data_IF_631594542692
#
_entry.id   IF_631594542692
#
_cell.length_a   1.000
_cell.length_b   1.000
_cell.length_c   1.000
_cell.angle_alpha   90.00
_cell.angle_beta   90.00
_cell.angle_gamma   90.00
#
_symmetry.space_group_name_H-M   'P 1'
#
loop_
_entity.id
_entity.type
_entity.pdbx_description
1 polymer ?
#
# COMPACT_ATOMS: atom_id res chain seq x y z
N UNK A 1 -19.44 -24.31 -5.27
CA UNK A 1 -18.80 -22.96 -5.12
C UNK A 1 -18.04 -22.95 -4.27
N UNK A 2 -16.56 -23.29 -4.77
CA UNK A 2 -15.29 -22.72 -3.31
C UNK A 2 -14.58 -22.46 -4.38
N UNK A 3 -14.54 -21.68 -4.90
CA UNK A 3 -13.08 -21.73 -6.18
C UNK A 3 -12.87 -19.89 -6.26
N UNK A 4 -13.26 -19.54 -4.17
CA UNK A 4 -12.35 -18.48 -4.04
C UNK A 4 -11.24 -18.62 -3.20
N UNK A 5 -10.27 -18.85 -4.58
CA UNK A 5 -8.83 -19.07 -4.48
C UNK A 5 -8.40 -20.01 -3.44
N UNK A 6 -7.96 -20.86 -3.60
CA UNK A 6 -7.02 -21.73 -2.80
C UNK A 6 -5.91 -20.90 -2.01
N UNK A 7 -5.93 -20.37 -0.81
CA UNK A 7 -5.09 -19.81 0.19
C UNK A 7 -4.12 -20.87 0.63
N UNK A 8 -3.87 -22.32 -0.21
CA UNK A 8 -3.71 -23.28 0.37
C UNK A 8 -1.87 -23.34 0.36
N UNK A 9 -1.48 -22.41 -1.00
CA UNK A 9 -0.06 -22.16 -1.15
C UNK A 9 0.57 -21.09 -0.71
N UNK A 10 -0.04 -20.34 0.04
CA UNK A 10 0.74 -18.96 0.67
C UNK A 10 1.23 -18.69 1.63
N UNK A 11 2.38 -19.38 1.64
CA UNK A 11 4.09 -19.18 2.58
C UNK A 11 3.64 -17.54 3.44
N UNK A 12 4.73 -17.70 3.86
CA UNK A 12 5.25 -16.28 4.79
C UNK A 12 4.97 -14.97 4.44
N UNK A 13 5.44 -14.86 3.58
CA UNK A 13 4.60 -12.91 2.20
C UNK A 13 3.97 -13.37 0.97
N UNK A 14 2.95 -13.06 1.06
CA UNK A 14 2.17 -12.78 -0.14
C UNK A 14 1.95 -11.31 -0.53
N UNK A 15 2.15 -11.92 -1.92
CA UNK A 15 2.18 -10.41 -3.26
C UNK A 15 0.43 -10.80 -3.47
N UNK A 16 -0.43 -9.75 -3.69
CA UNK A 16 -1.69 -10.16 -4.18
C UNK A 16 -1.61 -8.44 -4.62
N UNK A 17 -1.92 -8.69 -6.37
CA UNK A 17 -1.98 -6.96 -7.30
C UNK A 17 -0.45 -6.03 -6.52
N UNK A 18 0.45 -6.63 -6.32
CA UNK A 18 1.60 -5.73 -6.33
C UNK A 18 1.49 -5.18 -4.76
N UNK A 19 0.28 -5.54 -3.73
CA UNK A 19 0.69 -5.54 -2.52
C UNK A 19 1.13 -6.08 -1.75
N UNK A 20 2.02 -6.06 -0.89
CA UNK A 20 2.68 -7.22 0.36
C UNK A 20 1.32 -7.46 1.22
N UNK A 21 1.07 -8.23 1.65
CA UNK A 21 -0.05 -9.48 2.15
C UNK A 21 0.55 -10.18 3.43
N UNK A 22 0.24 -9.59 4.73
CA UNK A 22 0.52 -10.89 5.73
C UNK A 22 -0.65 -11.69 6.29
N UNK A 23 -1.09 -12.60 6.30
CA UNK A 23 -2.02 -13.27 7.08
C UNK A 23 -1.82 -13.38 8.63
N UNK A 24 -2.46 -13.05 9.64
CA UNK A 24 -1.86 -13.28 10.95
C UNK A 24 -3.04 -13.54 11.39
N UNK A 25 -3.39 -14.22 12.92
CA UNK A 25 -4.35 -14.62 13.33
C UNK A 25 -5.44 -14.13 13.81
N UNK A 26 -5.43 -12.56 13.74
CA UNK A 26 -6.52 -11.69 14.37
C UNK A 26 -6.84 -11.04 13.13
N UNK A 27 -6.18 -11.01 11.92
CA UNK A 27 -6.60 -10.40 10.35
C UNK A 27 -5.35 -10.80 9.69
N UNK A 28 -5.78 -9.65 8.50
CA UNK A 28 -5.43 -9.23 7.41
C UNK A 28 -4.20 -7.99 7.56
N UNK A 29 -3.19 -8.12 7.26
CA UNK A 29 -1.97 -7.06 7.39
C UNK A 29 -1.83 -6.71 5.93
N UNK A 30 -1.69 -5.39 5.65
CA UNK A 30 -1.46 -5.27 4.32
C UNK A 30 -0.43 -4.48 4.21
N UNK A 31 0.33 -4.16 3.65
CA UNK A 31 1.89 -3.28 3.14
C UNK A 31 2.12 -2.42 2.16
N UNK A 32 2.03 -1.48 2.31
CA UNK A 32 1.30 -0.80 1.09
C UNK A 32 3.14 -0.23 0.17
N UNK A 33 3.79 0.23 1.41
CA UNK A 33 5.02 0.69 1.02
C UNK A 33 5.51 0.64 -0.50
N UNK A 34 5.97 -0.41 -0.81
CA UNK A 34 6.54 -0.89 -2.13
C UNK A 34 5.43 -0.01 -3.40
N UNK A 35 4.18 -0.59 -2.64
CA UNK A 35 3.13 -0.20 -4.13
C UNK A 35 3.18 0.96 -3.77
N UNK A 36 2.88 1.89 -2.92
CA UNK A 36 2.95 3.65 -2.98
C UNK A 36 4.50 3.83 -3.89
N UNK A 37 5.08 3.15 -3.39
CA UNK A 37 6.53 3.82 -4.07
C UNK A 37 6.76 3.83 -5.60
N UNK A 38 6.46 2.62 -6.36
CA UNK A 38 6.24 2.09 -7.69
C UNK A 38 5.10 2.63 -8.05
N UNK A 39 4.37 3.25 -7.98
CA UNK A 39 3.28 3.93 -7.90
C UNK A 39 3.53 5.66 -8.48
N UNK A 40 4.51 6.39 -7.12
CA UNK A 40 5.00 7.94 -7.14
C UNK A 40 5.62 7.59 -8.39
N UNK A 41 7.02 6.41 -8.38
CA UNK A 41 7.91 6.29 -9.58
C UNK A 41 7.14 6.17 -10.86
N UNK A 42 6.06 5.45 -11.04
CA UNK A 42 4.94 5.37 -12.31
C UNK A 42 5.08 6.34 -12.89
N UNK A 43 5.11 7.99 -12.20
CA UNK A 43 3.79 8.79 -12.37
C UNK A 43 4.62 10.03 -12.21
N UNK A 44 5.97 9.82 -12.25
CA UNK A 44 7.40 10.69 -12.05
C UNK A 44 7.05 11.85 -11.00
N UNK A 45 6.19 11.26 -9.50
CA UNK A 45 5.70 12.02 -8.61
C UNK A 45 6.62 11.51 -7.29
N UNK A 46 7.96 11.07 -7.43
CA UNK A 46 9.02 11.13 -6.28
C UNK A 46 9.31 12.17 -5.60
N UNK A 47 9.25 13.19 -5.87
CA UNK A 47 9.45 14.33 -5.21
C UNK A 47 8.31 15.54 -5.45
N UNK A 48 7.07 14.88 -5.30
CA UNK A 48 6.05 15.56 -5.02
C UNK A 48 6.04 15.55 -3.61
N UNK A 49 5.45 16.98 -3.18
CA UNK A 49 5.67 17.98 -1.91
C UNK A 49 4.53 17.11 -1.44
N UNK A 50 4.28 16.69 0.02
CA UNK A 50 3.45 16.48 0.96
C UNK A 50 2.25 17.29 0.78
N UNK A 51 1.28 16.83 0.89
CA UNK A 51 0.04 18.46 1.36
C UNK A 51 0.38 18.98 2.81
N UNK A 52 0.62 18.15 3.54
CA UNK A 52 1.41 18.66 4.91
C UNK A 52 2.07 19.68 4.59
N UNK A 53 2.80 19.99 3.80
CA UNK A 53 3.31 21.28 3.68
C UNK A 53 2.49 22.63 3.28
N UNK A 54 0.91 22.38 2.88
CA UNK A 54 0.14 23.29 2.52
C UNK A 54 -0.97 23.90 3.34
N UNK A 55 -0.88 23.08 4.10
CA UNK A 55 -1.87 23.72 5.61
C UNK A 55 -1.12 24.79 6.62
N UNK A 56 0.76 25.26 5.98
CA UNK A 56 0.61 26.56 6.53
C UNK A 56 0.45 27.73 6.08
N UNK A 57 -0.17 27.68 5.05
CA UNK A 57 -1.07 28.65 4.15
C UNK A 57 -2.22 29.69 4.82
N UNK A 58 -3.33 28.49 5.18
CA UNK A 58 -4.39 28.35 5.95
C UNK A 58 -4.45 29.28 7.61
N UNK A 59 -3.15 29.24 7.94
CA UNK A 59 -3.06 29.96 9.71
C UNK A 59 -2.64 31.23 9.41
N UNK A 60 -2.16 32.04 8.09
CA UNK A 60 -1.84 33.45 7.95
C UNK A 60 -2.98 34.55 7.37
N UNK A 61 -4.23 34.20 7.12
CA UNK A 61 -5.30 34.93 7.12
C UNK A 61 -6.26 35.40 7.83
#
# INVERSE_FOLDING_TARGET
MHSEFEMSMMGEFNFFLGLQIKQLKEGTFINQAKYIRDLLKRFNMEEAKSMEDSNEFIHQA
#
